data_IF_120783775338
#
_entry.id   IF_120783775338
#
_cell.length_a   1.000
_cell.length_b   1.000
_cell.length_c   1.000
_cell.angle_alpha   90.00
_cell.angle_beta   90.00
_cell.angle_gamma   90.00
#
_symmetry.space_group_name_H-M   'P 1'
#
loop_
_entity.id
_entity.type
_entity.pdbx_description
1 polymer ?
#
# COMPACT_ATOMS: atom_id res chain seq x y z
N UNK A 1 -3.12 -11.96 4.88
CA UNK A 1 -2.41 -11.28 3.52
C UNK A 1 -3.95 -9.86 3.44
N UNK A 2 -3.92 -8.45 3.01
CA UNK A 2 -4.84 -7.17 2.86
C UNK A 2 -4.96 -6.70 1.83
N UNK A 3 -5.86 -7.08 0.93
CA UNK A 3 -5.91 -5.64 -0.27
C UNK A 3 -5.60 -4.43 0.06
N UNK A 4 -4.44 -3.80 -0.32
CA UNK A 4 -4.13 -2.04 -0.17
C UNK A 4 -5.32 -1.67 0.05
N UNK A 5 -5.71 -0.34 -0.06
CA UNK A 5 -6.64 0.65 0.35
C UNK A 5 -6.70 1.58 -0.70
N UNK A 6 -8.06 1.11 -1.37
CA UNK A 6 -8.86 1.98 -3.00
C UNK A 6 -8.88 3.16 -2.37
N UNK A 7 -8.72 4.07 -2.46
CA UNK A 7 -8.69 5.51 -2.47
C UNK A 7 -9.81 5.94 -2.83
N UNK A 8 -10.37 5.95 -4.14
CA UNK A 8 -12.11 6.45 -4.85
C UNK A 8 -11.72 7.29 -5.71
N UNK A 9 -10.76 7.86 -5.64
CA UNK A 9 -10.11 9.23 -6.53
C UNK A 9 -8.40 8.96 -6.58
N UNK A 10 -7.73 8.72 -7.13
CA UNK A 10 -6.13 8.33 -7.24
C UNK A 10 -5.80 10.03 -7.39
N UNK A 11 -6.32 10.44 -8.29
CA UNK A 11 -6.08 12.13 -8.74
C UNK A 11 -5.94 13.74 -7.58
N UNK A 12 -7.36 13.01 -6.61
CA UNK A 12 -7.50 13.72 -5.35
C UNK A 12 -6.72 13.45 -3.76
N UNK A 13 -6.39 12.28 -4.24
CA UNK A 13 -5.87 11.58 -3.09
C UNK A 13 -4.17 11.17 -2.95
N UNK A 14 -3.65 11.35 -4.17
CA UNK A 14 -2.42 11.01 -4.23
C UNK A 14 -1.56 12.18 -5.16
N UNK A 15 -0.42 12.65 -3.99
CA UNK A 15 0.33 13.61 -4.65
C UNK A 15 1.15 13.58 -4.36
N UNK A 16 2.55 14.24 -4.69
CA UNK A 16 3.80 14.38 -4.48
C UNK A 16 4.33 14.41 -3.12
N UNK A 17 5.56 14.07 -2.82
CA UNK A 17 5.25 13.39 -0.82
C UNK A 17 5.75 14.81 -0.31
N UNK A 18 5.96 15.78 -0.88
CA UNK A 18 6.45 16.97 -0.57
C UNK A 18 5.87 18.41 -0.70
N UNK A 19 4.10 17.99 -0.74
CA UNK A 19 3.56 18.59 -1.10
C UNK A 19 3.23 20.10 -0.60
N UNK A 20 3.47 21.01 -0.35
CA UNK A 20 3.78 21.86 0.37
C UNK A 20 1.94 22.77 0.76
N UNK A 21 1.21 22.36 -0.28
CA UNK A 21 -0.50 22.91 0.15
C UNK A 21 -0.88 22.14 1.15
N UNK A 22 -0.61 20.70 1.62
CA UNK A 22 -1.02 19.95 2.60
C UNK A 22 0.41 20.04 4.07
N UNK A 23 0.10 19.56 5.31
CA UNK A 23 0.82 19.55 6.26
C UNK A 23 1.73 18.34 5.87
N UNK A 24 2.73 18.40 6.00
CA UNK A 24 3.50 16.91 6.41
C UNK A 24 2.85 15.52 6.68
N UNK A 25 2.69 15.81 7.63
CA UNK A 25 1.98 15.10 8.67
C UNK A 25 0.88 14.32 8.15
N UNK A 26 -0.08 14.51 7.10
CA UNK A 26 -0.65 14.15 6.39
C UNK A 26 -0.94 13.44 5.41
N UNK A 27 0.46 13.12 4.25
CA UNK A 27 0.98 12.59 3.68
C UNK A 27 1.95 11.42 3.82
N UNK A 28 1.58 10.60 3.21
CA UNK A 28 1.91 9.15 3.39
C UNK A 28 2.81 8.56 2.27
N UNK A 29 3.82 8.57 2.01
CA UNK A 29 4.40 8.14 1.09
C UNK A 29 4.01 6.56 0.94
N UNK A 30 3.56 6.15 -0.27
CA UNK A 30 3.32 5.34 -0.63
C UNK A 30 3.50 4.45 -2.03
N UNK A 31 3.14 3.50 -1.98
CA UNK A 31 3.40 2.36 -3.50
C UNK A 31 2.30 2.60 -3.99
N UNK A 32 1.83 3.43 -5.13
CA UNK A 32 0.72 3.63 -5.71
C UNK A 32 1.07 3.20 -7.15
N UNK A 33 1.85 2.39 -7.64
CA UNK A 33 1.87 1.80 -8.89
C UNK A 33 2.44 0.78 -8.58
N UNK A 34 2.43 -0.74 -9.28
CA UNK A 34 2.90 -2.15 -9.66
C UNK A 34 4.25 -2.27 -9.96
N UNK A 35 4.70 -0.89 -10.76
CA UNK A 35 5.60 -0.79 -11.23
C UNK A 35 6.99 0.16 -10.28
N UNK A 36 6.54 0.62 -8.90
CA UNK A 36 7.38 0.57 -7.92
C UNK A 36 7.92 -0.32 -7.04
N UNK A 37 7.19 -1.76 -7.33
CA UNK A 37 7.73 -3.18 -6.66
C UNK A 37 7.96 -3.83 -7.68
N UNK A 38 7.90 -3.60 -9.10
CA UNK A 38 9.07 -4.73 -9.49
C UNK A 38 10.36 -4.00 -9.80
N UNK A 39 10.38 -2.34 -9.88
CA UNK A 39 11.95 -2.23 -10.03
C UNK A 39 12.44 -1.94 -8.84
N UNK A 40 12.56 -3.00 -7.56
CA UNK A 40 12.57 -2.13 -6.11
C UNK A 40 14.19 -3.61 -6.40
N UNK A 41 15.30 -3.37 -6.50
CA UNK A 41 16.36 -3.97 -6.60
C UNK A 41 16.51 -5.04 -5.52
N UNK A 42 17.00 -6.41 -5.41
CA UNK A 42 17.15 -7.33 -4.26
C UNK A 42 15.36 -7.45 -4.12
N UNK A 43 14.66 -6.71 -4.32
CA UNK A 43 13.44 -7.11 -3.57
C UNK A 43 13.11 -6.68 -2.19
N UNK A 44 13.52 -5.05 -1.62
CA UNK A 44 14.01 -4.46 -0.63
C UNK A 44 13.89 -3.54 -0.60
N UNK A 45 12.49 -2.82 -0.64
CA UNK A 45 12.00 -1.28 -0.64
C UNK A 45 13.46 -0.34 0.62
N UNK A 46 14.16 -0.07 0.43
CA UNK A 46 14.51 0.52 2.03
C UNK A 46 14.70 2.34 1.80
N UNK A 47 13.79 2.64 0.78
CA UNK A 47 13.37 4.43 1.18
C UNK A 47 12.37 4.56 0.20
N UNK A 48 11.34 5.58 1.02
CA UNK A 48 10.76 6.45 0.38
C UNK A 48 10.42 6.80 -0.81
N UNK A 49 11.97 7.41 -1.08
CA UNK A 49 12.62 8.10 -2.53
C UNK A 49 11.51 7.88 -3.51
N UNK A 50 11.12 9.42 -4.32
CA UNK A 50 10.60 8.97 -5.90
C UNK A 50 9.18 8.38 -5.59
N UNK A 51 8.45 7.82 -4.31
CA UNK A 51 7.54 7.43 -3.79
C UNK A 51 6.36 8.73 -3.96
N UNK A 52 5.12 8.60 -4.59
CA UNK A 52 3.89 9.34 -4.18
C UNK A 52 3.56 9.43 -2.54
N UNK A 53 2.77 10.41 -2.37
CA UNK A 53 2.21 10.50 -0.94
C UNK A 53 0.67 10.40 -1.25
N UNK A 54 0.06 9.25 -0.49
CA UNK A 54 -1.44 9.30 -0.32
C UNK A 54 -1.45 10.50 0.94
N UNK A 55 -2.86 10.79 0.79
CA UNK A 55 -3.58 12.39 1.54
C UNK A 55 -4.18 11.38 2.65
N UNK A 56 -3.81 11.01 3.49
CA UNK A 56 -4.76 10.48 4.45
C UNK A 56 -5.01 11.41 6.02
N UNK A 57 -6.29 11.90 5.95
CA UNK A 57 -6.64 12.68 6.72
C UNK A 57 -7.19 11.70 7.95
N UNK A 58 -6.95 12.43 9.65
CA UNK A 58 -7.58 12.07 10.61
C UNK A 58 -9.21 12.30 10.90
N UNK A 59 -10.33 11.35 11.47
CA UNK A 59 -11.58 11.58 11.72
C UNK A 59 -11.51 12.87 12.40
N UNK A 60 -10.92 13.66 13.16
CA UNK A 60 -10.91 14.57 14.19
C UNK A 60 -9.96 15.63 13.36
N UNK A 61 -10.40 16.95 12.64
CA UNK A 61 -9.74 17.65 11.95
C UNK A 61 -9.17 19.04 12.85
N UNK A 62 -9.66 19.00 14.11
CA UNK A 62 -9.64 20.20 15.22
C UNK A 62 -8.21 19.91 16.12
N UNK A 63 -7.55 18.77 15.52
CA UNK A 63 -5.83 18.02 16.13
C UNK A 63 -5.12 19.45 15.53
N UNK A 64 -5.51 19.82 14.27
CA UNK A 64 -4.94 20.58 13.80
C UNK A 64 -4.47 21.57 13.78
N UNK A 65 -3.24 22.64 13.87
CA UNK A 65 -3.22 24.32 14.24
C UNK A 65 -4.30 24.75 12.96
N UNK A 66 -4.27 26.05 13.34
CA UNK A 66 -4.89 27.11 12.64
C UNK A 66 -4.78 27.29 11.31
N UNK A 67 -3.34 27.24 11.09
CA UNK A 67 -2.64 27.15 9.73
C UNK A 67 -3.01 26.02 8.91
N UNK A 68 -2.85 24.86 9.27
CA UNK A 68 -2.67 23.54 8.41
C UNK A 68 -4.26 23.33 8.75
N UNK A 69 -5.04 23.81 9.50
CA UNK A 69 -6.41 23.56 9.20
C UNK A 69 -7.06 24.15 8.25
N UNK A 70 -6.39 25.25 7.72
CA UNK A 70 -7.07 26.40 6.72
C UNK A 70 -6.14 25.85 5.04
N UNK A 71 -5.17 24.76 5.46
CA UNK A 71 -4.84 23.96 4.08
C UNK A 71 -5.68 23.14 3.81
N UNK A 72 -5.66 22.14 4.70
CA UNK A 72 -6.87 20.87 4.60
C UNK A 72 -8.29 21.21 4.39
N UNK A 73 -8.72 22.41 4.86
CA UNK A 73 -10.03 23.02 4.43
C UNK A 73 -10.23 23.34 3.05
N UNK A 74 -9.23 24.32 2.63
CA UNK A 74 -8.89 24.17 1.25
C UNK A 74 -9.05 23.19 -0.02
N UNK A 75 -7.95 22.25 0.62
CA UNK A 75 -7.50 21.00 0.13
C UNK A 75 -9.30 20.27 -0.55
N UNK A 76 -10.27 19.83 1.14
CA UNK A 76 -11.41 19.49 1.15
C UNK A 76 -12.24 19.89 0.20
N UNK A 77 -12.46 21.26 0.39
CA UNK A 77 -13.07 21.84 -0.50
C UNK A 77 -12.81 21.98 -2.16
N UNK A 78 -11.76 22.15 -2.70
CA UNK A 78 -11.07 21.90 -3.88
C UNK A 78 -11.68 19.95 -4.36
N UNK A 79 -11.65 18.75 -3.34
CA UNK A 79 -11.92 17.63 -3.83
C UNK A 79 -13.79 17.92 -3.83
N UNK A 80 -14.57 18.44 -2.65
CA UNK A 80 -15.88 18.31 -2.92
C UNK A 80 -16.14 18.97 -4.55
N UNK A 81 -15.69 20.13 -4.71
CA UNK A 81 -15.84 21.18 -6.06
C UNK A 81 -15.82 20.22 -7.61
N UNK A 82 -14.75 18.92 -6.90
CA UNK A 82 -14.28 17.95 -8.17
C UNK A 82 -15.23 16.65 -8.27
N UNK A 83 -16.85 16.48 -7.27
CA UNK A 83 -17.56 15.94 -7.11
C UNK A 83 -16.90 14.18 -5.97
N UNK A 84 -15.79 14.30 -5.77
CA UNK A 84 -14.98 13.59 -4.71
C UNK A 84 -15.59 12.72 -3.51
N UNK A 85 -16.33 13.90 -2.93
CA UNK A 85 -17.42 13.41 -1.84
C UNK A 85 -18.73 12.55 -2.69
N UNK A 86 -19.05 12.45 -3.54
CA UNK A 86 -19.92 12.16 -4.05
C UNK A 86 -19.93 10.74 -4.53
N UNK A 87 -19.00 10.36 -5.08
CA UNK A 87 -18.11 9.21 -5.46
C UNK A 87 -18.48 8.10 -4.34
N UNK A 88 -18.41 7.00 -5.08
CA UNK A 88 -18.88 5.51 -4.56
C UNK A 88 -18.51 5.27 -2.75
N UNK A 89 -17.18 4.76 -3.35
CA UNK A 89 -16.42 5.46 -1.76
C UNK A 89 -16.55 6.08 -1.38
N UNK A 90 -16.61 7.20 -1.35
CA UNK A 90 -16.00 8.44 -0.06
C UNK A 90 -18.01 8.25 0.13
N UNK A 91 -18.89 8.08 -0.29
CA UNK A 91 -20.07 8.24 0.27
C UNK A 91 -20.34 6.70 1.20
N UNK A 92 -19.68 6.04 1.43
CA UNK A 92 -19.51 4.87 2.54
C UNK A 92 -18.59 5.05 3.23
N UNK A 93 -17.45 6.19 3.56
CA UNK A 93 -16.92 6.67 4.00
C UNK A 93 -17.35 7.73 5.41
N UNK A 94 -17.17 7.61 6.86
CA UNK A 94 -17.91 8.31 7.44
C UNK A 94 -16.22 9.02 8.47
N UNK A 95 -15.83 10.33 8.68
CA UNK A 95 -16.00 11.21 7.58
C UNK A 95 -15.91 10.81 6.17
N UNK A 96 -16.23 11.70 5.25
CA UNK A 96 -16.11 11.07 3.37
C UNK A 96 -14.90 11.33 3.41
N UNK A 97 -13.56 12.46 3.98
CA UNK A 97 -12.44 12.22 3.67
C UNK A 97 -11.65 11.15 4.27
N UNK A 98 -12.01 10.32 5.05
CA UNK A 98 -10.42 9.60 5.88
C UNK A 98 -10.48 8.46 4.54
N UNK A 99 -9.39 8.52 4.34
CA UNK A 99 -8.78 7.14 3.03
C UNK A 99 -8.95 6.01 3.53
N UNK A 100 -8.41 5.89 5.02
CA UNK A 100 -7.92 5.11 5.65
C UNK A 100 -6.62 4.11 5.47
N UNK A 101 -5.62 4.84 5.41
CA UNK A 101 -4.78 3.69 4.94
C UNK A 101 -4.27 2.91 6.26
N UNK A 102 -4.14 1.63 6.07
CA UNK A 102 -3.38 0.46 6.80
C UNK A 102 -2.39 1.09 7.02
N UNK A 103 -1.83 0.68 8.41
CA UNK A 103 -0.12 0.53 8.93
C UNK A 103 0.74 0.12 7.93
N UNK A 104 1.61 0.19 7.40
CA UNK A 104 2.91 0.21 6.45
C UNK A 104 2.88 -1.37 6.73
N UNK A 105 3.18 -2.64 5.80
CA UNK A 105 3.34 -3.83 5.83
C UNK A 105 4.22 -4.11 5.95
N UNK A 106 4.90 -4.93 6.21
CA UNK A 106 6.17 -5.51 6.27
C UNK A 106 6.52 -6.07 5.05
N UNK A 107 5.39 -6.68 4.10
CA UNK A 107 5.79 -7.04 3.41
C UNK A 107 5.26 -6.91 2.10
N UNK A 108 5.25 -6.50 0.60
CA UNK A 108 4.55 -5.88 -0.30
C UNK A 108 3.72 -6.68 -1.42
N UNK A 109 3.01 -7.14 -2.29
CA UNK A 109 2.76 -8.09 -3.25
C UNK A 109 1.98 -7.04 -4.77
N UNK A 110 2.55 -7.25 -5.71
CA UNK A 110 1.81 -6.58 -6.69
C UNK A 110 0.35 -7.34 -6.69
N UNK A 111 -0.74 -6.24 -6.91
CA UNK A 111 -1.74 -7.14 -7.11
C UNK A 111 -2.11 -7.35 -8.20
N UNK A 112 -1.37 -6.88 -9.55
CA UNK A 112 -1.93 -7.30 -11.08
C UNK A 112 -0.57 -7.09 -11.90
N UNK A 113 -0.55 -7.89 -12.50
CA UNK A 113 0.83 -8.18 -13.64
C UNK A 113 0.75 -8.83 -14.48
N UNK A 114 1.62 -8.44 -16.12
CA UNK A 114 1.55 -9.44 -17.11
C UNK A 114 2.51 -10.37 -16.58
N UNK A 115 2.68 -10.77 -15.03
CA UNK A 115 4.01 -11.75 -15.09
C UNK A 115 3.84 -12.09 -13.56
N UNK A 116 4.62 -13.13 -12.74
CA UNK A 116 4.27 -13.45 -11.31
C UNK A 116 3.96 -12.17 -10.70
N UNK A 117 4.11 -11.99 -9.26
CA UNK A 117 3.37 -11.45 -8.56
C UNK A 117 5.11 -10.91 -7.60
N UNK A 118 5.38 -9.89 -7.73
CA UNK A 118 6.72 -9.32 -6.54
C UNK A 118 6.07 -9.56 -5.74
N UNK A 119 7.04 -9.56 -4.88
CA UNK A 119 7.34 -9.47 -3.46
C UNK A 119 8.14 -8.94 -3.04
N UNK A 120 8.04 -7.38 -2.29
CA UNK A 120 9.04 -7.13 -1.68
C UNK A 120 9.10 -6.42 0.26
N UNK A 121 9.90 -6.97 0.56
CA UNK A 121 10.18 -6.11 1.68
C UNK A 121 10.35 -4.73 1.93
N UNK A 122 9.11 -4.39 2.53
CA UNK A 122 9.09 -2.77 2.97
C UNK A 122 9.89 -2.94 4.29
N UNK A 123 11.08 -2.07 4.17
CA UNK A 123 11.97 -1.37 5.38
C UNK A 123 11.89 0.27 5.29
N UNK A 124 11.52 0.44 4.33
CA UNK A 124 11.23 1.82 3.84
C UNK A 124 9.74 2.61 4.94
N UNK A 125 8.79 1.77 5.06
CA UNK A 125 7.94 2.13 5.81
C UNK A 125 6.77 2.36 5.27
N UNK A 126 6.87 2.41 3.98
CA UNK A 126 5.97 2.78 2.85
C UNK A 126 4.21 2.38 2.88
N UNK A 127 3.75 2.82 2.95
CA UNK A 127 1.74 2.87 3.04
C UNK A 127 1.47 1.86 1.38
N UNK A 128 0.92 1.10 0.96
CA UNK A 128 0.15 1.04 -0.40
C UNK A 128 -1.74 1.71 -0.52
N UNK A 129 -1.61 1.73 -1.12
CA UNK A 129 -2.91 1.56 -2.35
C UNK A 129 -3.42 0.25 -2.82
N UNK A 130 -4.58 0.19 -3.29
CA UNK A 130 -5.00 -1.14 -4.14
C UNK A 130 -4.05 -1.43 -5.52
N UNK A 131 -2.62 -0.78 -5.75
CA UNK A 131 -2.35 -1.36 -6.82
C UNK A 131 -1.07 -2.55 -6.15
N UNK A 132 -1.42 -2.36 -4.71
CA UNK A 132 -0.40 -3.64 -4.05
C UNK A 132 -1.28 -4.49 -2.48
N UNK A 133 -0.90 -5.41 -2.36
CA UNK A 133 -1.20 -6.03 -1.83
C UNK A 133 -0.17 -5.99 -0.20
N UNK A 134 -0.94 -6.01 1.21
CA UNK A 134 0.27 -5.87 2.32
C UNK A 134 -0.15 -7.13 3.15
N UNK A 135 1.33 -7.67 2.94
CA UNK A 135 1.14 -8.96 4.03
C UNK A 135 2.06 -8.85 5.12
N UNK A 136 1.11 -9.10 6.52
CA UNK A 136 0.90 -8.48 7.82
C UNK A 136 1.21 -10.55 8.38
N UNK A 137 1.81 -10.29 8.94
CA UNK A 137 2.46 -11.79 9.87
C UNK A 137 0.96 -11.63 11.03
N UNK A 138 0.65 -12.68 11.49
CA UNK A 138 -0.75 -13.01 12.45
C UNK A 138 0.10 -12.84 13.76
N UNK A 139 1.71 -13.71 14.21
CA UNK A 139 2.16 -13.04 15.06
C UNK A 139 3.46 -12.18 14.91
N UNK A 140 3.82 -11.90 15.99
CA UNK A 140 5.45 -11.03 15.44
C UNK A 140 6.37 -11.65 15.09
N UNK A 141 7.24 -11.10 14.11
CA UNK A 141 8.14 -12.04 13.42
C UNK A 141 9.17 -11.21 13.36
N UNK A 142 11.00 -11.50 13.98
CA UNK A 142 11.72 -10.78 13.64
C UNK A 142 11.94 -10.06 12.45
N UNK A 143 13.04 -9.14 12.49
CA UNK A 143 13.64 -8.88 11.04
C UNK A 143 14.22 -10.14 9.83
N UNK A 144 14.84 -10.49 10.76
CA UNK A 144 15.16 -11.40 9.56
C UNK A 144 13.90 -12.91 9.23
N UNK A 145 13.66 -13.13 9.95
CA UNK A 145 12.49 -14.17 9.69
C UNK A 145 11.54 -13.41 8.62
N UNK A 146 11.25 -11.85 8.51
CA UNK A 146 10.34 -11.25 7.83
C UNK A 146 11.09 -11.24 6.20
N UNK A 147 12.85 -11.41 6.56
CA UNK A 147 13.34 -11.28 5.29
C UNK A 147 13.77 -12.59 4.96
N UNK A 148 13.59 -13.84 5.17
CA UNK A 148 13.72 -14.87 5.25
C UNK A 148 12.54 -15.61 4.54
N UNK A 149 11.06 -14.55 5.02
CA UNK A 149 9.52 -14.95 4.42
C UNK A 149 10.02 -14.01 2.73
N UNK A 150 9.84 -12.90 2.70
CA UNK A 150 9.85 -12.22 1.43
C UNK A 150 10.86 -13.08 0.74
N UNK A 151 11.99 -13.93 0.65
CA UNK A 151 12.72 -14.33 0.20
C UNK A 151 11.97 -15.74 -1.14
N UNK A 152 11.98 -16.54 0.45
CA UNK A 152 10.83 -17.82 0.46
C UNK A 152 9.34 -17.18 -0.44
N UNK A 153 8.56 -16.25 -0.22
CA UNK A 153 7.35 -15.63 -1.41
C UNK A 153 8.07 -15.26 -2.98
N UNK A 154 9.45 -14.46 -3.10
CA UNK A 154 10.00 -14.10 -4.37
C UNK A 154 10.26 -15.63 -4.88
N UNK A 155 10.18 -16.40 -4.07
CA UNK A 155 11.09 -17.77 -4.70
C UNK A 155 9.99 -18.70 -5.38
N UNK A 156 9.11 -18.34 -5.01
CA UNK A 156 7.72 -19.04 -4.74
C UNK A 156 6.75 -18.46 -5.85
N UNK A 157 6.88 -17.36 -6.27
CA UNK A 157 6.09 -16.33 -6.85
C UNK A 157 5.30 -17.12 -8.22
N UNK A 158 6.22 -17.57 -8.99
CA UNK A 158 6.03 -18.38 -10.20
C UNK A 158 4.92 -19.45 -9.56
N UNK A 159 5.24 -20.03 -8.67
CA UNK A 159 3.38 -21.09 -8.54
C UNK A 159 2.26 -20.00 -7.76
N UNK A 160 2.23 -19.12 -8.16
CA UNK A 160 0.75 -18.13 -7.79
C UNK A 160 0.25 -18.29 -9.18
N UNK A 161 -1.05 -18.78 -8.53
CA UNK A 161 -2.25 -19.28 -10.04
C UNK A 161 -3.38 -17.70 -9.61
N UNK A 162 -3.28 -16.63 -10.02
CA UNK A 162 -3.77 -15.27 -10.74
C UNK A 162 -5.30 -15.66 -11.21
N UNK A 163 -6.16 -14.89 -11.71
CA UNK A 163 -7.04 -14.98 -12.89
C UNK A 163 -6.57 -14.00 -13.95
N UNK A 164 -6.71 -14.44 -14.92
CA UNK A 164 -6.42 -14.21 -16.45
C UNK A 164 -7.53 -13.14 -16.71
N UNK A 165 -6.81 -12.00 -17.02
CA UNK A 165 -7.88 -10.81 -17.86
C UNK A 165 -7.73 -10.80 -18.93
N UNK A 166 -8.20 -9.96 -19.92
CA UNK A 166 -7.64 -9.35 -21.38
C UNK A 166 -6.65 -8.90 -21.45
N UNK A 167 -5.57 -9.64 -22.56
CA UNK A 167 -4.60 -9.31 -23.13
C UNK A 167 -3.15 -9.97 -21.65
N UNK A 168 -3.69 -10.77 -21.23
CA UNK A 168 -2.44 -11.57 -20.51
C UNK A 168 -2.10 -10.78 -19.19
N UNK A 169 -3.08 -10.17 -18.51
CA UNK A 169 -2.82 -9.02 -17.29
C UNK A 169 -3.78 -9.97 -16.43
N UNK A 170 -2.85 -10.89 -15.28
CA UNK A 170 -3.23 -11.45 -14.14
C UNK A 170 -3.17 -11.14 -12.95
N UNK A 171 -4.38 -11.26 -11.90
CA UNK A 171 -4.92 -10.72 -11.30
C UNK A 171 -4.66 -11.29 -10.04
N UNK A 172 -4.13 -11.12 -9.33
CA UNK A 172 -3.35 -12.00 -7.57
C UNK A 172 -4.56 -10.77 -6.75
N UNK A 173 -5.37 -11.93 -6.42
CA UNK A 173 -6.54 -11.76 -5.27
C UNK A 173 -5.34 -12.10 -3.80
N UNK A 174 -6.15 -11.70 -2.22
CA UNK A 174 -5.44 -12.58 -1.21
C UNK A 174 -5.65 -14.04 -1.07
N UNK A 175 -6.76 -13.93 -2.00
CA UNK A 175 -7.56 -15.79 -1.43
C UNK A 175 -6.56 -16.49 -2.26
N UNK A 176 -6.07 -15.99 -3.80
CA UNK A 176 -5.04 -16.89 -4.48
C UNK A 176 -3.88 -16.98 -3.98
N UNK A 177 -3.06 -15.73 -3.67
CA UNK A 177 -1.11 -15.68 -3.10
C UNK A 177 -1.76 -16.28 -1.79
N UNK A 178 -2.64 -16.84 -1.06
CA UNK A 178 -2.62 -17.30 0.37
C UNK A 178 -2.75 -19.13 0.10
N UNK A 179 -2.42 -19.47 -1.44
CA UNK A 179 -2.18 -20.85 -1.71
C UNK A 179 -0.84 -21.23 -2.60
N UNK A 180 -0.01 -19.93 -2.38
CA UNK A 180 1.45 -20.04 -2.29
C UNK A 180 1.97 -20.88 -1.17
N UNK A 181 2.57 -22.06 -1.31
CA UNK A 181 3.06 -22.89 -0.34
C UNK A 181 4.57 -22.02 -0.20
N UNK A 182 4.92 -22.12 0.67
CA UNK A 182 5.92 -21.65 1.26
C UNK A 182 6.66 -21.79 2.80
N UNK A 183 7.68 -22.36 3.21
CA UNK A 183 8.13 -22.69 4.56
C UNK A 183 7.35 -22.34 5.98
N UNK A 184 7.00 -23.36 6.83
CA UNK A 184 6.11 -22.61 7.84
C UNK A 184 6.87 -21.75 8.78
N UNK A 185 6.83 -21.06 10.02
CA UNK A 185 7.15 -20.03 10.78
C UNK A 185 8.32 -20.67 11.41
N UNK A 186 8.80 -21.72 12.15
CA UNK A 186 9.54 -22.77 12.53
C UNK A 186 10.44 -22.78 11.56
N UNK A 187 10.39 -23.43 10.04
CA UNK A 187 11.01 -23.80 9.77
C UNK A 187 11.81 -22.14 9.11
N UNK A 188 10.97 -21.25 9.03
CA UNK A 188 11.65 -19.55 8.91
C UNK A 188 12.79 -19.35 9.30
N UNK A 189 12.22 -19.62 11.28
CA UNK A 189 13.43 -19.27 12.02
C UNK A 189 14.56 -20.11 11.99
N UNK A 190 14.57 -21.36 11.35
CA UNK A 190 16.12 -22.39 11.33
C UNK A 190 16.63 -21.91 10.30
N UNK A 191 15.65 -21.28 9.28
CA UNK A 191 16.62 -20.63 7.91
C UNK A 191 17.60 -19.16 8.56
N UNK A 192 17.06 -18.71 9.35
CA UNK A 192 17.64 -17.01 9.87
C UNK A 192 18.96 -17.46 10.69
N UNK A 193 19.38 -18.77 11.22
CA UNK A 193 20.45 -19.05 12.14
C UNK A 193 21.66 -19.27 11.37
#
# INVERSE_FOLDING_TARGET
MHRGTATGANSTWITDADDPALPSEVLFPAVTRAVELFGVAGGILSSTYGLRAVINLPTDLDIFDKADRRRIDRFLRAAERRGVRAGYIARNRNPWWTVGLRAPAPILATYMARRPPAFVRNLAGAHNVNAAHGIYPREPMSADVLDTLAAALRTAAPTAVGRTYAGGLLKFEPSEMARIIIPGPAILQEMTA
#
